data_IF_405711432216
#
_entry.id   IF_405711432216
#
_cell.length_a   1.000
_cell.length_b   1.000
_cell.length_c   1.000
_cell.angle_alpha   90.00
_cell.angle_beta   90.00
_cell.angle_gamma   90.00
#
_symmetry.space_group_name_H-M   'P 1'
#
loop_
_entity.id
_entity.type
_entity.pdbx_description
1 polymer ?
#
# COMPACT_ATOMS: atom_id res chain seq x y z
N UNK A 1 -30.87 52.55 -7.49
CA UNK A 1 -32.13 51.96 -6.61
C UNK A 1 -33.10 51.02 -7.73
N UNK A 2 -33.15 49.79 -7.28
CA UNK A 2 -33.51 49.39 -5.72
C UNK A 2 -32.21 48.46 -5.12
N UNK A 3 -31.93 48.49 -4.02
CA UNK A 3 -32.35 47.44 -2.61
C UNK A 3 -31.85 46.20 -2.74
N UNK A 4 -31.33 45.85 -2.07
CA UNK A 4 -30.48 44.61 -1.74
C UNK A 4 -31.15 43.56 -0.72
N UNK A 5 -31.26 42.47 -0.88
CA UNK A 5 -31.85 41.22 0.60
C UNK A 5 -30.85 40.58 1.10
N UNK A 6 -30.48 40.87 1.76
CA UNK A 6 -29.31 39.90 3.04
C UNK A 6 -30.42 39.00 3.71
N UNK A 7 -29.55 37.77 3.22
CA UNK A 7 -30.13 36.70 4.04
C UNK A 7 -29.13 35.90 4.66
N UNK A 8 -29.50 36.90 6.04
CA UNK A 8 -28.98 36.05 7.36
C UNK A 8 -29.53 34.55 7.64
N UNK A 9 -28.59 33.72 7.73
CA UNK A 9 -29.36 32.27 8.19
C UNK A 9 -28.39 32.28 9.23
N UNK A 10 -28.89 32.23 10.89
CA UNK A 10 -28.27 32.00 11.53
C UNK A 10 -28.39 30.69 11.94
N UNK A 11 -27.41 29.76 12.12
CA UNK A 11 -27.27 28.58 12.89
C UNK A 11 -27.51 28.33 14.31
N UNK A 12 -28.35 27.84 14.73
CA UNK A 12 -28.70 27.58 15.97
C UNK A 12 -28.06 26.26 16.46
N UNK A 13 -26.72 26.67 17.64
CA UNK A 13 -25.95 25.45 18.20
C UNK A 13 -26.83 25.10 19.64
N UNK A 14 -27.28 23.83 19.02
CA UNK A 14 -28.19 23.03 20.33
C UNK A 14 -26.78 22.09 20.94
N UNK A 15 -26.38 22.47 22.31
CA UNK A 15 -25.99 21.84 23.18
C UNK A 15 -26.59 21.31 24.07
N UNK A 16 -26.13 20.18 23.74
CA UNK A 16 -26.83 18.84 25.25
C UNK A 16 -25.60 18.25 25.55
N UNK A 17 -25.76 18.65 26.70
CA UNK A 17 -25.27 18.31 27.75
C UNK A 17 -26.18 17.45 29.02
N UNK A 18 -25.88 15.91 29.14
CA UNK A 18 -26.48 14.77 29.61
C UNK A 18 -25.27 14.57 30.70
N UNK A 19 -25.79 15.18 31.78
CA UNK A 19 -25.52 14.86 33.31
C UNK A 19 -26.05 13.51 33.60
N UNK A 20 -25.00 12.49 33.55
CA UNK A 20 -25.05 11.00 34.29
C UNK A 20 -25.42 11.25 35.91
N UNK A 21 -26.70 11.67 37.07
CA UNK A 21 -26.22 11.17 38.25
C UNK A 21 -26.48 9.84 38.48
N UNK A 22 -25.28 9.41 39.69
CA UNK A 22 -25.25 7.94 40.06
C UNK A 22 -26.41 8.38 41.37
N UNK A 23 -27.40 7.63 41.02
CA UNK A 23 -28.29 7.14 42.69
C UNK A 23 -27.78 5.53 43.19
N UNK A 24 -26.83 5.58 44.05
CA UNK A 24 -27.09 4.56 44.55
C UNK A 24 -28.31 4.11 45.34
N UNK A 25 -28.76 2.80 45.16
CA UNK A 25 -29.66 2.32 46.29
C UNK A 25 -29.19 1.20 47.32
N UNK A 26 -28.58 1.04 48.03
CA UNK A 26 -28.34 0.11 48.72
C UNK A 26 -29.46 -0.77 49.59
N UNK A 27 -30.03 -2.26 49.27
CA UNK A 27 -30.89 -2.77 49.92
C UNK A 27 -30.19 -4.27 50.24
N UNK A 28 -30.46 -4.08 51.37
CA UNK A 28 -30.05 -4.98 52.23
C UNK A 28 -31.17 -6.05 52.64
N UNK A 29 -31.30 -7.15 51.81
CA UNK A 29 -32.20 -8.68 52.42
C UNK A 29 -31.25 -9.43 52.82
N UNK A 30 -31.31 -9.45 53.91
CA UNK A 30 -31.09 -10.43 54.76
C UNK A 30 -32.42 -11.74 54.35
N UNK A 31 -31.88 -12.61 53.85
CA UNK A 31 -32.44 -13.90 54.59
C UNK A 31 -31.60 -15.01 55.18
N UNK A 32 -31.67 -15.62 56.25
CA UNK A 32 -31.58 -16.83 56.57
C UNK A 32 -32.38 -17.82 55.69
N UNK A 33 -31.94 -19.13 55.46
CA UNK A 33 -32.05 -20.28 55.30
C UNK A 33 -31.57 -21.19 55.34
N UNK A 34 -31.72 -21.52 56.97
CA UNK A 34 -30.77 -23.26 57.38
C UNK A 34 -31.96 -24.45 56.27
N UNK A 35 -30.65 -24.68 55.84
CA UNK A 35 -31.43 -26.20 54.98
C UNK A 35 -30.44 -27.20 55.25
N UNK A 36 -30.47 -28.42 55.95
CA UNK A 36 -30.24 -30.05 56.10
C UNK A 36 -28.94 -30.27 55.24
N UNK A 37 -27.78 -30.28 56.10
CA UNK A 37 -26.93 -31.08 54.93
C UNK A 37 -26.75 -32.51 55.49
N UNK A 38 -27.04 -32.87 53.77
CA UNK A 38 -27.99 -34.43 53.58
C UNK A 38 -25.93 -34.81 53.04
N UNK A 39 -25.57 -36.02 54.38
CA UNK A 39 -24.11 -36.39 53.68
C UNK A 39 -24.39 -37.38 52.50
N UNK A 40 -24.51 -37.27 51.32
CA UNK A 40 -24.47 -38.34 50.72
C UNK A 40 -23.34 -38.63 50.17
N UNK A 41 -22.68 -39.72 51.54
CA UNK A 41 -21.79 -40.85 50.79
C UNK A 41 -21.92 -41.68 49.83
N UNK A 42 -21.62 -41.03 48.02
CA UNK A 42 -21.77 -41.63 46.96
C UNK A 42 -20.22 -42.22 46.88
N UNK A 43 -20.46 -43.46 47.24
CA UNK A 43 -19.23 -44.48 46.90
C UNK A 43 -18.97 -44.46 45.27
N UNK A 44 -17.53 -43.89 45.09
CA UNK A 44 -16.77 -43.83 44.02
C UNK A 44 -16.70 -45.35 43.56
N UNK A 45 -17.83 -46.47 42.60
CA UNK A 45 -17.44 -47.59 42.21
C UNK A 45 -17.23 -47.09 40.60
N UNK A 46 -16.71 -46.21 40.28
CA UNK A 46 -16.16 -46.13 39.12
C UNK A 46 -15.09 -46.20 38.62
N UNK A 47 -13.93 -46.74 39.55
CA UNK A 47 -12.72 -46.73 38.75
C UNK A 47 -11.81 -47.89 38.58
N UNK A 48 -12.96 -48.94 38.35
CA UNK A 48 -12.73 -50.28 37.92
C UNK A 48 -13.35 -51.00 37.13
N UNK A 49 -13.55 -50.51 36.37
CA UNK A 49 -14.04 -51.05 34.66
C UNK A 49 -12.85 -51.08 34.24
N UNK A 50 -11.69 -52.67 33.75
CA UNK A 50 -10.39 -52.65 33.18
C UNK A 50 -10.46 -53.17 32.07
N UNK A 51 -11.22 -51.80 30.97
CA UNK A 51 -11.72 -51.88 29.26
C UNK A 51 -11.96 -50.24 28.95
N UNK A 52 -11.46 -49.96 29.96
CA UNK A 52 -12.03 -48.29 29.38
C UNK A 52 -10.41 -47.33 28.87
N UNK A 53 -9.39 -47.78 29.89
CA UNK A 53 -8.08 -47.65 29.26
C UNK A 53 -7.19 -48.75 28.14
N UNK A 54 -7.93 -49.58 27.70
CA UNK A 54 -6.98 -50.30 26.61
C UNK A 54 -7.96 -50.03 25.44
N UNK A 55 -9.03 -49.39 25.28
CA UNK A 55 -9.72 -49.07 24.11
C UNK A 55 -9.29 -47.10 24.04
N UNK A 56 -8.62 -46.33 24.77
CA UNK A 56 -8.22 -45.31 24.57
C UNK A 56 -6.31 -45.42 24.18
N UNK A 57 -5.79 -46.08 24.17
CA UNK A 57 -4.55 -46.87 23.35
C UNK A 57 -5.02 -47.46 22.67
N UNK A 58 -6.25 -47.82 22.17
CA UNK A 58 -6.36 -48.57 20.61
C UNK A 58 -6.57 -47.66 19.40
N UNK A 59 -7.39 -46.88 20.12
CA UNK A 59 -7.29 -45.41 19.31
C UNK A 59 -5.71 -44.25 19.43
N UNK A 60 -5.00 -45.01 18.77
CA UNK A 60 -4.30 -44.44 17.90
C UNK A 60 -4.42 -43.04 17.82
N UNK A 61 -4.05 -41.68 18.19
CA UNK A 61 -4.19 -40.29 18.02
C UNK A 61 -3.74 -40.61 16.77
N UNK A 62 -4.73 -40.44 15.63
CA UNK A 62 -4.26 -40.14 14.14
C UNK A 62 -3.68 -38.79 14.51
N UNK A 63 -2.10 -38.76 14.13
CA UNK A 63 -1.50 -37.60 13.85
C UNK A 63 -2.35 -36.63 13.08
N UNK A 64 -2.41 -35.25 13.86
CA UNK A 64 -3.58 -34.71 13.61
C UNK A 64 -2.84 -34.02 12.06
N UNK A 65 -2.99 -34.34 11.11
CA UNK A 65 -1.87 -33.90 10.09
C UNK A 65 -2.47 -32.28 9.96
N UNK A 66 -1.62 -31.73 10.72
CA UNK A 66 -2.16 -29.87 10.72
C UNK A 66 -1.67 -29.61 9.38
N UNK A 67 -2.68 -28.71 8.67
CA UNK A 67 -2.82 -28.36 7.48
C UNK A 67 -2.13 -27.39 7.11
N UNK A 68 -1.75 -27.67 6.35
CA UNK A 68 -0.13 -26.68 5.81
C UNK A 68 -0.73 -25.57 5.41
N UNK A 69 -0.28 -24.26 5.77
CA UNK A 69 -0.79 -23.31 4.81
C UNK A 69 0.03 -22.40 4.17
N UNK A 70 0.02 -21.70 2.96
CA UNK A 70 0.81 -21.05 2.05
C UNK A 70 2.10 -20.77 2.79
N UNK A 71 1.70 -19.83 3.77
CA UNK A 71 2.41 -19.25 4.76
C UNK A 71 3.81 -20.22 5.23
N UNK A 72 3.10 -20.94 5.25
CA UNK A 72 3.87 -21.88 6.34
C UNK A 72 5.09 -22.50 5.03
N UNK A 73 4.76 -22.84 4.18
CA UNK A 73 5.35 -23.15 2.93
C UNK A 73 6.74 -22.38 2.45
N UNK A 74 5.53 -21.08 2.12
CA UNK A 74 6.41 -19.74 1.51
C UNK A 74 6.56 -18.71 1.99
N UNK A 75 7.33 -17.28 1.44
CA UNK A 75 7.37 -16.49 1.89
C UNK A 75 7.39 -14.99 0.83
N UNK A 76 5.98 -14.14 1.03
CA UNK A 76 6.05 -13.36 0.20
C UNK A 76 6.67 -12.48 -0.30
N UNK A 77 7.26 -12.25 -1.26
CA UNK A 77 7.80 -11.24 -1.78
C UNK A 77 7.96 -9.73 -2.51
N UNK A 78 8.15 -8.77 -3.12
CA UNK A 78 8.01 -7.87 -3.60
C UNK A 78 6.42 -7.26 -3.30
N UNK A 79 6.85 -6.47 -1.79
CA UNK A 79 5.80 -6.17 -1.24
C UNK A 79 5.83 -4.82 -0.33
N UNK A 80 7.57 -4.27 -0.79
CA UNK A 80 8.19 -3.19 -0.44
C UNK A 80 7.57 -1.91 -2.05
N UNK A 81 7.61 -0.69 -1.39
CA UNK A 81 7.12 0.39 -2.25
C UNK A 81 8.55 0.53 -2.80
N UNK A 82 8.90 0.87 -4.74
CA UNK A 82 9.61 1.42 -5.22
C UNK A 82 9.94 3.05 -5.03
N UNK A 83 10.82 3.54 -4.66
CA UNK A 83 11.08 4.89 -4.81
C UNK A 83 11.66 5.50 -6.44
N UNK A 84 10.42 6.31 -7.30
CA UNK A 84 10.88 6.90 -8.16
C UNK A 84 11.70 7.93 -8.17
N UNK A 85 12.22 8.81 -8.68
CA UNK A 85 13.09 10.45 -8.68
C UNK A 85 13.20 10.84 -10.15
N UNK A 86 12.61 12.43 -10.01
CA UNK A 86 13.20 12.53 -11.84
C UNK A 86 13.59 14.49 -11.43
N UNK A 87 14.02 14.57 -11.67
CA UNK A 87 13.83 16.57 -12.68
C UNK A 87 13.24 16.55 -13.81
N UNK A 88 12.47 17.62 -13.18
CA UNK A 88 11.50 18.28 -14.20
C UNK A 88 11.50 20.04 -14.72
N UNK A 89 10.78 20.15 -15.31
CA UNK A 89 10.33 21.47 -15.99
C UNK A 89 8.70 21.52 -15.48
N UNK A 90 8.45 22.72 -14.39
CA UNK A 90 7.20 23.48 -14.20
C UNK A 90 7.28 24.49 -14.71
N UNK A 91 6.17 24.57 -15.76
CA UNK A 91 5.64 25.98 -16.90
C UNK A 91 4.24 26.41 -16.11
N UNK A 92 3.78 27.66 -16.71
CA UNK A 92 2.71 28.18 -16.44
C UNK A 92 2.73 28.75 -15.26
N UNK A 93 3.96 29.44 -14.19
CA UNK A 93 3.78 29.37 -12.58
C UNK A 93 3.82 31.21 -13.08
N UNK A 94 2.64 32.14 -14.16
CA UNK A 94 2.64 33.06 -13.87
C UNK A 94 3.20 34.01 -12.78
N UNK A 95 4.82 34.57 -13.46
CA UNK A 95 5.46 34.74 -12.52
C UNK A 95 6.10 34.28 -11.45
N UNK A 96 5.74 33.33 -10.81
CA UNK A 96 6.30 33.03 -9.58
C UNK A 96 7.48 31.96 -9.62
N UNK A 97 7.75 31.81 -11.14
CA UNK A 97 9.11 30.80 -11.22
C UNK A 97 10.08 31.60 -11.06
N UNK A 98 11.67 31.13 -11.65
CA UNK A 98 12.40 31.85 -11.23
C UNK A 98 14.11 30.98 -11.60
N UNK A 99 14.93 31.44 -12.07
CA UNK A 99 16.52 30.53 -11.84
C UNK A 99 16.54 29.36 -11.78
N UNK A 100 16.55 28.42 -11.55
CA UNK A 100 17.46 27.23 -10.18
C UNK A 100 18.91 27.60 -10.10
N UNK A 101 19.25 26.99 -8.83
CA UNK A 101 20.62 27.76 -8.74
C UNK A 101 21.30 26.68 -9.53
N UNK A 102 22.67 27.63 -9.83
CA UNK A 102 23.80 26.68 -10.40
C UNK A 102 24.27 25.12 -9.45
N UNK A 103 24.11 23.92 -10.03
CA UNK A 103 24.55 22.87 -9.63
C UNK A 103 24.14 21.54 -10.86
N UNK A 104 24.49 20.56 -10.51
CA UNK A 104 24.25 19.18 -11.09
C UNK A 104 22.85 18.79 -11.53
N UNK A 105 21.53 19.53 -10.71
CA UNK A 105 20.15 19.55 -10.95
C UNK A 105 19.59 20.06 -12.51
N UNK A 106 20.46 21.21 -12.29
CA UNK A 106 20.23 22.10 -13.31
C UNK A 106 21.30 21.84 -15.03
N UNK A 107 22.29 20.98 -14.32
CA UNK A 107 23.22 20.50 -15.64
C UNK A 107 22.45 19.20 -16.10
N UNK A 108 21.93 18.34 -15.77
CA UNK A 108 21.19 16.92 -15.30
C UNK A 108 19.81 17.58 -16.72
N UNK A 109 18.97 18.55 -16.30
CA UNK A 109 17.53 18.91 -16.82
C UNK A 109 18.14 19.79 -18.61
N UNK A 110 19.25 20.53 -18.48
CA UNK A 110 19.80 20.60 -19.52
C UNK A 110 20.27 19.65 -20.51
N UNK A 111 20.22 19.05 -20.19
CA UNK A 111 21.02 17.54 -20.85
C UNK A 111 19.72 16.73 -21.46
N UNK A 112 18.45 16.47 -20.39
CA UNK A 112 17.06 15.58 -20.81
C UNK A 112 16.94 16.89 -21.96
N UNK A 113 16.46 17.87 -21.89
CA UNK A 113 15.94 19.00 -23.12
C UNK A 113 16.55 19.10 -24.09
N UNK A 114 18.50 18.75 -24.10
CA UNK A 114 18.64 18.90 -25.31
C UNK A 114 18.75 17.33 -26.02
N UNK A 115 18.94 16.10 -25.21
CA UNK A 115 17.91 14.93 -26.08
C UNK A 115 16.76 15.03 -26.46
N UNK A 116 15.65 15.76 -26.02
CA UNK A 116 14.13 16.60 -27.08
C UNK A 116 14.42 17.65 -27.99
N UNK A 117 15.43 18.04 -28.68
CA UNK A 117 15.79 19.02 -29.47
C UNK A 117 15.27 20.55 -28.61
N UNK A 118 15.04 20.54 -27.97
CA UNK A 118 14.98 21.87 -26.93
C UNK A 118 15.87 22.78 -27.71
N UNK A 119 15.63 24.13 -28.08
CA UNK A 119 16.50 25.41 -28.14
C UNK A 119 16.32 26.16 -26.88
N UNK A 120 17.89 26.66 -26.86
CA UNK A 120 18.16 27.15 -25.59
C UNK A 120 17.72 26.92 -24.24
N UNK A 121 17.94 25.61 -24.02
CA UNK A 121 17.54 24.97 -22.55
C UNK A 121 17.83 26.03 -21.62
N UNK A 122 18.92 26.63 -21.40
CA UNK A 122 19.50 28.14 -20.36
C UNK A 122 17.59 28.91 -20.32
N UNK A 123 17.92 29.69 -21.23
CA UNK A 123 16.93 30.94 -21.33
C UNK A 123 15.53 30.17 -20.81
N UNK A 124 15.16 29.08 -21.26
CA UNK A 124 14.06 28.19 -20.88
C UNK A 124 13.59 28.31 -19.14
N UNK A 125 14.81 28.18 -19.11
CA UNK A 125 15.04 27.65 -16.69
C UNK A 125 15.33 28.72 -15.98
N UNK A 126 15.40 30.43 -17.19
CA UNK A 126 15.86 31.25 -16.62
C UNK A 126 14.77 32.20 -16.58
N UNK A 127 13.71 31.71 -17.51
CA UNK A 127 12.08 32.34 -17.33
C UNK A 127 11.30 32.50 -16.14
N UNK A 128 10.73 33.58 -16.02
CA UNK A 128 9.98 33.96 -14.58
C UNK A 128 8.91 32.44 -14.71
N UNK A 129 8.27 32.58 -15.75
CA UNK A 129 7.15 31.32 -15.91
C UNK A 129 7.57 30.33 -15.73
N UNK A 130 8.71 29.62 -15.55
CA UNK A 130 9.10 28.08 -15.24
C UNK A 130 9.99 27.85 -14.03
N UNK A 131 10.54 27.03 -14.01
CA UNK A 131 11.07 26.38 -12.73
C UNK A 131 11.20 25.11 -12.43
N UNK A 132 12.76 24.59 -12.24
CA UNK A 132 13.41 23.26 -12.42
C UNK A 132 12.53 22.88 -10.51
N UNK A 133 11.81 21.38 -10.83
CA UNK A 133 11.34 20.96 -10.00
C UNK A 133 11.83 19.33 -9.85
N UNK A 134 12.17 18.85 -8.63
CA UNK A 134 12.58 17.64 -8.29
C UNK A 134 11.19 16.90 -7.77
N UNK A 135 10.88 15.49 -8.82
CA UNK A 135 9.67 14.42 -8.76
C UNK A 135 10.20 13.84 -8.22
N UNK A 136 9.21 12.82 -7.29
CA UNK A 136 9.38 12.25 -6.26
C UNK A 136 8.08 11.14 -6.65
N UNK A 137 8.19 9.85 -6.81
CA UNK A 137 7.05 8.87 -6.22
C UNK A 137 7.16 7.57 -5.99
N UNK A 138 6.57 7.09 -5.12
CA UNK A 138 6.29 5.30 -5.34
C UNK A 138 5.40 4.68 -5.66
N UNK A 139 5.88 3.68 -6.27
CA UNK A 139 5.60 2.60 -6.95
C UNK A 139 5.15 1.70 -6.38
N UNK A 140 3.39 1.29 -6.21
CA UNK A 140 3.39 0.39 -5.07
C UNK A 140 3.41 -1.10 -6.01
N UNK A 141 3.48 -2.19 -5.02
CA UNK A 141 3.82 -3.23 -4.67
C UNK A 141 2.62 -3.87 -5.47
N UNK A 142 2.78 -4.55 -6.51
CA UNK A 142 1.71 -5.35 -7.49
C UNK A 142 1.05 -4.44 -8.85
N UNK A 143 1.98 -3.19 -8.82
CA UNK A 143 1.76 -2.41 -9.96
C UNK A 143 1.91 -2.76 -11.25
N UNK A 144 0.69 -2.41 -12.24
CA UNK A 144 0.87 -2.75 -13.67
C UNK A 144 1.76 -1.45 -14.32
N UNK A 145 1.71 -1.54 -16.14
CA UNK A 145 2.17 -1.07 -16.77
C UNK A 145 0.97 -0.26 -16.88
N UNK A 146 1.34 1.21 -16.85
CA UNK A 146 -0.28 1.74 -17.52
C UNK A 146 -0.71 2.58 -16.18
N UNK A 147 -0.44 1.84 -14.91
CA UNK A 147 -1.10 2.12 -13.59
C UNK A 147 -0.57 3.88 -13.14
N UNK A 148 -1.87 4.01 -12.63
CA UNK A 148 -1.42 5.55 -11.74
C UNK A 148 -1.09 5.64 -10.74
N UNK A 149 -0.46 6.92 -10.52
CA UNK A 149 0.22 7.21 -8.95
C UNK A 149 0.41 8.32 -8.63
N UNK A 150 0.61 9.05 -7.55
CA UNK A 150 0.48 10.10 -7.34
C UNK A 150 2.48 10.46 -6.61
N UNK A 151 2.58 11.72 -7.45
CA UNK A 151 3.70 12.20 -7.42
C UNK A 151 4.01 13.60 -6.62
N UNK A 152 4.45 13.61 -5.38
CA UNK A 152 5.06 14.54 -5.17
C UNK A 152 6.20 15.74 -6.04
N UNK A 153 6.15 16.84 -5.75
CA UNK A 153 6.71 18.40 -7.08
C UNK A 153 7.52 18.52 -5.81
N UNK A 154 8.94 19.10 -5.58
CA UNK A 154 9.20 20.21 -4.96
C UNK A 154 10.09 21.37 -5.08
N UNK A 155 10.68 21.92 -5.05
CA UNK A 155 11.59 22.97 -5.29
C UNK A 155 13.10 22.69 -5.21
N UNK A 156 14.09 22.50 -5.73
CA UNK A 156 15.47 22.68 -5.01
C UNK A 156 15.62 23.24 -4.34
N UNK A 157 16.83 23.43 -2.73
CA UNK A 157 16.97 23.82 -1.87
C UNK A 157 17.73 25.01 -2.75
N UNK A 158 17.04 27.10 -2.13
CA UNK A 158 18.33 27.86 -3.01
C UNK A 158 17.33 27.93 -4.24
N UNK A 159 16.06 27.82 -4.73
CA UNK A 159 15.74 27.94 -5.93
C UNK A 159 15.19 29.46 -5.81
N UNK A 160 15.14 30.69 -6.66
CA UNK A 160 14.27 31.75 -7.13
C UNK A 160 13.21 31.67 -6.67
N UNK A 161 12.40 30.79 -7.35
CA UNK A 161 11.00 30.28 -7.34
C UNK A 161 10.46 30.62 -6.16
N UNK A 162 9.36 31.16 -6.21
CA UNK A 162 8.32 31.82 -4.85
C UNK A 162 7.37 30.73 -4.81
N UNK A 163 6.42 30.29 -5.90
CA UNK A 163 5.71 29.63 -5.47
C UNK A 163 5.34 28.33 -6.68
N UNK A 164 4.62 27.37 -6.65
CA UNK A 164 4.40 26.42 -7.66
C UNK A 164 3.01 26.25 -8.03
N UNK A 165 2.27 27.66 -7.36
CA UNK A 165 0.60 27.41 -7.75
C UNK A 165 0.35 27.22 -9.21
N UNK A 166 -0.48 26.56 -9.43
CA UNK A 166 -1.27 26.82 -10.99
C UNK A 166 0.31 26.38 -12.25
N UNK A 167 1.23 25.89 -11.57
CA UNK A 167 2.26 25.04 -12.38
C UNK A 167 1.38 23.88 -13.02
N UNK A 168 2.33 23.38 -13.68
CA UNK A 168 2.35 22.19 -14.97
C UNK A 168 3.55 21.90 -14.86
N UNK A 169 3.32 20.53 -14.40
CA UNK A 169 5.36 19.81 -14.88
C UNK A 169 4.70 19.02 -16.45
N UNK A 170 5.69 19.26 -16.94
CA UNK A 170 5.77 19.01 -18.32
C UNK A 170 6.74 17.20 -17.93
N UNK A 171 6.11 16.57 -18.55
CA UNK A 171 6.17 14.85 -19.08
C UNK A 171 8.23 14.64 -18.63
N UNK A 172 8.90 14.11 -17.33
CA UNK A 172 10.04 13.60 -17.49
C UNK A 172 9.83 11.74 -16.87
N UNK A 173 10.68 11.58 -17.38
CA UNK A 173 11.59 10.11 -16.97
C UNK A 173 11.78 9.95 -15.87
N UNK A 174 10.85 9.05 -14.62
CA UNK A 174 10.97 9.07 -13.67
C UNK A 174 12.09 7.36 -13.37
N UNK A 175 13.35 7.25 -12.40
CA UNK A 175 14.03 5.98 -12.71
C UNK A 175 14.65 6.02 -11.15
N UNK A 176 14.35 4.69 -10.72
CA UNK A 176 14.94 4.45 -9.58
C UNK A 176 16.35 5.04 -8.75
N UNK A 177 17.06 5.74 -8.10
CA UNK A 177 17.74 6.13 -8.10
C UNK A 177 18.81 5.15 -6.79
N UNK A 178 19.58 4.62 -6.67
CA UNK A 178 20.62 3.76 -5.92
C UNK A 178 21.76 4.79 -5.58
N UNK A 179 22.05 4.58 -4.28
CA UNK A 179 23.92 4.92 -3.92
C UNK A 179 24.68 3.65 -3.72
N UNK A 180 25.46 3.69 -4.26
CA UNK A 180 26.38 2.43 -4.25
C UNK A 180 27.43 2.72 -4.16
N UNK A 181 28.36 2.33 -3.34
CA UNK A 181 29.70 2.82 -3.14
C UNK A 181 30.44 4.24 -3.78
N UNK A 182 29.58 5.24 -2.74
CA UNK A 182 29.55 6.74 -3.01
C UNK A 182 29.25 7.13 -4.79
N UNK A 183 28.56 6.12 -5.48
CA UNK A 183 28.13 6.54 -6.46
C UNK A 183 26.85 6.46 -6.94
N UNK A 184 25.81 7.57 -7.63
CA UNK A 184 24.75 7.41 -7.87
C UNK A 184 24.51 6.97 -9.28
N UNK A 185 23.81 5.68 -9.20
CA UNK A 185 23.64 4.94 -10.29
C UNK A 185 21.81 4.98 -10.61
N UNK A 186 21.48 5.72 -11.52
CA UNK A 186 19.98 5.42 -12.29
C UNK A 186 19.62 3.69 -12.70
N UNK A 187 18.78 3.21 -12.60
CA UNK A 187 17.75 2.08 -13.44
C UNK A 187 17.66 3.07 -14.72
N UNK A 188 16.52 1.59 -15.11
CA UNK A 188 15.91 2.59 -16.44
C UNK A 188 14.94 2.75 -15.93
N UNK A 189 14.05 3.45 -16.96
CA UNK A 189 12.95 4.33 -16.89
C UNK A 189 11.24 3.60 -16.22
N UNK A 190 10.94 3.55 -15.21
CA UNK A 190 10.27 3.10 -14.16
C UNK A 190 9.07 3.69 -14.71
N UNK A 191 8.80 4.79 -14.59
CA UNK A 191 7.39 5.78 -14.63
C UNK A 191 7.76 6.95 -15.43
N UNK A 192 6.35 7.80 -16.01
CA UNK A 192 6.34 8.87 -16.50
C UNK A 192 5.58 10.19 -15.57
N UNK A 193 6.18 11.05 -15.18
CA UNK A 193 5.58 11.90 -14.62
C UNK A 193 5.07 13.11 -15.45
N UNK A 194 3.90 13.77 -15.36
CA UNK A 194 3.19 14.42 -15.87
C UNK A 194 1.92 15.62 -14.88
N UNK A 195 1.91 16.57 -15.15
CA UNK A 195 0.35 16.80 -15.15
C UNK A 195 0.37 18.57 -13.58
N UNK A 196 -0.88 18.85 -13.43
CA UNK A 196 -0.91 19.88 -12.56
C UNK A 196 -0.16 20.03 -10.88
N UNK A 197 0.08 20.70 -10.88
CA UNK A 197 0.70 20.87 -9.68
C UNK A 197 -0.23 21.50 -8.34
N UNK A 198 -0.52 20.77 -7.36
CA UNK A 198 -1.06 21.40 -6.41
C UNK A 198 -0.87 21.07 -5.67
N UNK A 199 -0.37 22.88 -5.06
CA UNK A 199 0.56 23.13 -3.92
C UNK A 199 -0.34 23.13 -2.42
N UNK A 200 0.50 22.70 -1.07
CA UNK A 200 0.16 22.11 -0.02
C UNK A 200 -1.14 23.12 0.14
N UNK A 201 -0.38 24.41 0.32
CA UNK A 201 -1.42 25.44 0.67
C UNK A 201 -2.76 25.61 1.00
N UNK A 202 -3.05 24.85 -0.46
CA UNK A 202 -4.41 24.84 -1.39
C UNK A 202 -5.28 23.86 0.33
N UNK A 203 -4.67 22.74 0.65
CA UNK A 203 -4.91 21.60 1.28
C UNK A 203 -5.33 21.95 2.67
N UNK A 204 -4.25 23.55 3.36
CA UNK A 204 -4.18 23.14 4.97
C UNK A 204 -4.68 25.31 5.23
N UNK A 205 -4.84 25.65 3.91
CA UNK A 205 -5.47 27.09 4.43
C UNK A 205 -4.51 27.96 5.39
N UNK A 206 -3.42 27.80 5.43
CA UNK A 206 -1.93 28.14 5.48
C UNK A 206 -1.08 29.10 4.39
N UNK A 207 -0.75 30.22 4.68
CA UNK A 207 -0.10 30.88 3.56
C UNK A 207 1.14 30.70 3.88
N UNK A 208 1.80 29.75 4.55
CA UNK A 208 3.47 29.76 5.09
C UNK A 208 3.78 29.04 3.33
N UNK A 209 4.79 29.99 3.00
CA UNK A 209 5.83 29.85 1.45
C UNK A 209 6.54 28.38 1.85
N UNK A 210 6.51 27.74 2.78
CA UNK A 210 7.15 26.73 2.69
C UNK A 210 6.02 25.43 2.12
N UNK A 211 4.72 25.64 2.21
CA UNK A 211 3.66 24.93 1.31
C UNK A 211 3.52 24.89 0.05
N UNK A 212 4.00 26.45 -0.34
CA UNK A 212 3.71 26.96 -2.13
C UNK A 212 5.05 26.00 -2.57
N UNK A 213 6.36 25.91 -1.91
CA UNK A 213 7.20 25.26 -2.15
C UNK A 213 7.20 23.73 -2.68
N UNK A 214 6.20 22.82 -2.09
CA UNK A 214 5.89 21.71 -2.20
C UNK A 214 4.40 21.42 -2.96
N UNK A 215 4.53 20.34 -3.60
CA UNK A 215 3.00 20.05 -4.21
C UNK A 215 2.76 18.59 -4.57
N UNK A 216 1.44 18.32 -5.25
CA UNK A 216 1.07 17.03 -5.12
C UNK A 216 0.75 17.17 -6.78
N UNK A 217 1.13 16.06 -7.50
CA UNK A 217 0.34 16.05 -8.67
C UNK A 217 -0.25 14.26 -8.70
N UNK A 218 -1.95 14.71 -8.73
CA UNK A 218 -2.60 13.70 -8.10
C UNK A 218 -3.00 12.55 -9.59
N UNK A 219 -2.30 11.28 -9.60
CA UNK A 219 -2.68 10.71 -10.47
C UNK A 219 -1.22 11.01 -11.88
N UNK A 220 -0.33 11.91 -11.51
CA UNK A 220 0.06 12.18 -12.45
C UNK A 220 1.87 10.96 -12.89
N UNK A 221 2.08 10.20 -12.16
CA UNK A 221 2.83 9.40 -11.99
C UNK A 221 2.13 7.88 -13.17
N UNK A 222 2.56 7.68 -14.22
CA UNK A 222 1.77 6.39 -14.99
C UNK A 222 3.55 5.32 -15.02
N UNK A 223 3.18 4.33 -14.17
CA UNK A 223 3.93 3.40 -14.30
C UNK A 223 4.47 2.97 -15.81
N UNK A 224 5.43 2.67 -16.24
CA UNK A 224 6.21 2.06 -17.54
C UNK A 224 6.27 0.27 -17.29
N UNK A 225 6.46 -0.22 -16.17
CA UNK A 225 6.82 -1.34 -15.94
C UNK A 225 5.79 -2.36 -14.99
N UNK A 226 6.34 -3.61 -15.51
CA UNK A 226 4.95 -4.45 -14.01
C UNK A 226 5.58 -4.99 -13.13
N UNK A 227 5.26 -4.88 -11.86
CA UNK A 227 5.78 -5.34 -10.46
C UNK A 227 5.11 -6.53 -10.14
N UNK A 228 5.31 -7.69 -10.63
CA UNK A 228 4.61 -8.42 -10.29
C UNK A 228 4.85 -8.85 -8.03
N UNK A 229 3.72 -9.94 -7.68
CA UNK A 229 4.52 -10.10 -6.15
C UNK A 229 4.79 -11.31 -6.35
N UNK A 230 5.63 -11.95 -5.73
CA UNK A 230 6.25 -13.64 -5.56
C UNK A 230 6.08 -13.77 -4.49
N UNK A 231 5.84 -15.58 -4.56
CA UNK A 231 6.62 -16.20 -3.33
C UNK A 231 7.51 -17.27 -3.72
N UNK A 232 8.09 -17.09 -2.64
CA UNK A 232 9.69 -18.10 -2.56
C UNK A 232 9.21 -19.37 -1.37
N UNK A 233 9.23 -20.37 -1.89
CA UNK A 233 8.98 -21.73 -1.31
C UNK A 233 10.45 -21.78 -0.53
N UNK A 234 10.12 -22.05 0.81
CA UNK A 234 11.44 -22.49 1.59
C UNK A 234 11.96 -23.36 1.36
N UNK A 235 13.28 -23.60 1.85
CA UNK A 235 14.26 -24.46 0.85
C UNK A 235 14.30 -25.29 1.41
N UNK A 236 13.61 -26.13 3.06
CA UNK A 236 13.34 -27.31 2.90
C UNK A 236 12.14 -28.03 2.23
N UNK A 237 11.53 -27.05 1.61
CA UNK A 237 9.89 -27.32 1.35
C UNK A 237 10.20 -27.31 -0.30
N UNK A 238 11.19 -26.53 -1.25
CA UNK A 238 11.50 -26.40 -2.70
C UNK A 238 11.50 -27.63 -3.39
N UNK A 239 10.51 -27.52 -4.07
CA UNK A 239 10.16 -28.57 -5.08
C UNK A 239 9.03 -28.46 -6.52
N UNK A 240 9.33 -28.53 -6.98
CA UNK A 240 7.97 -28.12 -8.56
C UNK A 240 6.96 -28.84 -8.02
N UNK A 241 6.69 -30.01 -7.09
CA UNK A 241 5.36 -30.88 -6.72
C UNK A 241 5.06 -29.48 -5.87
N UNK A 242 5.72 -29.10 -4.71
CA UNK A 242 5.51 -28.04 -4.08
C UNK A 242 4.99 -26.53 -4.57
N UNK A 243 5.62 -26.10 -5.18
CA UNK A 243 5.33 -24.91 -6.23
C UNK A 243 3.37 -25.40 -7.03
N UNK A 244 3.96 -26.12 -7.72
CA UNK A 244 2.62 -26.28 -8.25
C UNK A 244 1.73 -26.17 -7.77
N UNK A 245 1.62 -27.39 -6.49
CA UNK A 245 0.54 -27.33 -5.08
C UNK A 245 0.17 -26.18 -4.69
N UNK A 246 0.94 -25.06 -4.49
CA UNK A 246 0.82 -23.89 -3.84
C UNK A 246 0.26 -23.06 -4.65
N UNK A 247 0.58 -22.84 -6.21
CA UNK A 247 -0.16 -22.49 -6.99
C UNK A 247 -1.36 -22.54 -7.51
N UNK A 248 -1.94 -24.02 -7.72
CA UNK A 248 -3.32 -24.65 -7.70
C UNK A 248 -4.41 -24.56 -6.68
N UNK A 249 -3.49 -24.52 -4.94
CA UNK A 249 -4.37 -24.08 -4.27
C UNK A 249 -5.08 -22.61 -4.02
N UNK A 250 -3.89 -21.69 -4.97
CA UNK A 250 -4.20 -20.43 -4.83
C UNK A 250 -5.61 -20.22 -6.00
N UNK A 251 -5.15 -20.62 -7.18
CA UNK A 251 -6.09 -20.83 -8.26
C UNK A 251 -7.04 -21.01 -8.26
N UNK A 252 -7.51 -22.03 -7.49
CA UNK A 252 -8.84 -22.32 -6.76
C UNK A 252 -9.77 -21.51 -5.96
N UNK A 253 -9.10 -20.45 -5.07
CA UNK A 253 -9.52 -19.67 -4.39
C UNK A 253 -9.48 -18.20 -5.38
N UNK A 254 -8.42 -17.66 -6.60
CA UNK A 254 -8.73 -16.59 -7.13
C UNK A 254 -8.38 -16.70 -8.41
N UNK A 255 -9.80 -16.58 -9.37
CA UNK A 255 -9.92 -17.18 -10.19
C UNK A 255 -10.07 -16.00 -11.17
N UNK A 256 -9.46 -15.36 -12.25
CA UNK A 256 -9.87 -14.46 -12.77
C UNK A 256 -10.52 -14.73 -14.65
N UNK A 257 -11.10 -14.16 -15.08
CA UNK A 257 -11.42 -14.30 -16.34
C UNK A 257 -10.87 -13.22 -17.31
N UNK A 258 -9.67 -13.06 -18.39
CA UNK A 258 -9.29 -12.49 -19.30
C UNK A 258 -9.60 -12.92 -20.66
N UNK A 259 -10.44 -12.23 -21.62
CA UNK A 259 -11.01 -12.15 -22.76
C UNK A 259 -11.56 -13.63 -23.21
N UNK A 260 -12.49 -13.92 -22.01
CA UNK A 260 -12.98 -15.24 -21.49
C UNK A 260 -12.48 -16.52 -21.24
N UNK A 261 -11.30 -16.49 -21.36
CA UNK A 261 -10.26 -17.40 -20.59
C UNK A 261 -10.09 -17.95 -19.28
N UNK A 262 -10.17 -18.72 -18.51
CA UNK A 262 -10.01 -19.02 -17.16
C UNK A 262 -8.63 -18.70 -16.80
N UNK A 263 -8.18 -17.53 -16.10
CA UNK A 263 -6.99 -17.50 -15.81
C UNK A 263 -6.79 -17.68 -14.13
N UNK A 264 -5.85 -18.16 -13.81
CA UNK A 264 -5.03 -17.98 -12.23
C UNK A 264 -4.27 -16.78 -12.13
N UNK A 265 -4.24 -16.32 -10.61
CA UNK A 265 -3.88 -15.55 -10.48
C UNK A 265 -2.10 -15.88 -10.26
N UNK A 266 -1.88 -17.05 -9.39
CA UNK A 266 -0.31 -17.69 -9.52
C UNK A 266 0.31 -18.85 -10.47
N UNK A 267 1.15 -18.69 -11.11
CA UNK A 267 1.61 -19.12 -11.64
C UNK A 267 3.38 -19.55 -11.38
N UNK A 268 3.74 -21.07 -11.58
CA UNK A 268 4.81 -21.80 -10.55
C UNK A 268 5.76 -21.68 -11.47
N UNK A 269 6.56 -20.59 -11.79
CA UNK A 269 8.17 -20.38 -12.66
C UNK A 269 9.20 -21.29 -12.24
N UNK A 270 9.45 -21.31 -11.40
CA UNK A 270 10.85 -22.49 -10.82
C UNK A 270 9.97 -23.48 -9.51
N UNK A 271 11.04 -24.54 -9.02
CA UNK A 271 10.90 -25.12 -7.61
C UNK A 271 10.39 -24.50 -6.37
N UNK A 272 11.07 -23.12 -6.53
CA UNK A 272 10.97 -22.16 -5.58
C UNK A 272 10.24 -21.09 -5.54
N UNK A 273 9.79 -20.44 -6.53
CA UNK A 273 9.78 -19.16 -7.29
C UNK A 273 8.15 -19.55 -7.51
N UNK A 274 7.07 -18.76 -7.19
CA UNK A 274 5.99 -18.76 -7.70
C UNK A 274 5.41 -16.93 -8.13
N UNK A 275 4.94 -16.70 -9.12
CA UNK A 275 4.88 -15.45 -9.06
C UNK A 275 3.33 -15.45 -9.13
N UNK A 276 3.01 -14.09 -8.50
CA UNK A 276 1.50 -13.48 -8.26
C UNK A 276 1.11 -12.53 -9.07
N UNK A 277 0.21 -12.89 -9.49
CA UNK A 277 -0.83 -11.05 -10.12
C UNK A 277 -2.00 -11.21 -8.94
N UNK A 278 -1.44 -9.30 -9.06
CA UNK A 278 -3.06 -9.21 -7.98
C UNK A 278 -4.20 -9.34 -8.28
N UNK A 279 -5.13 -10.28 -7.86
CA UNK A 279 -6.28 -9.71 -8.18
C UNK A 279 -7.31 -8.53 -8.26
N UNK A 280 -7.96 -8.34 -9.01
CA UNK A 280 -8.65 -7.13 -9.21
C UNK A 280 -9.31 -6.63 -8.02
N UNK A 281 -9.98 -7.36 -7.22
CA UNK A 281 -10.57 -6.80 -6.00
C UNK A 281 -9.97 -6.73 -4.84
N UNK A 282 -8.41 -6.64 -5.14
CA UNK A 282 -7.91 -6.67 -3.86
C UNK A 282 -6.31 -5.27 -4.67
N UNK A 283 -6.83 -5.08 -5.68
CA UNK A 283 -6.05 -4.10 -6.64
C UNK A 283 -5.41 -2.90 -5.29
N UNK A 284 -6.43 -2.04 -4.61
CA UNK A 284 -6.19 -1.13 -3.55
C UNK A 284 -5.54 -1.19 -2.10
N UNK A 285 -5.62 -3.08 -2.01
CA UNK A 285 -5.59 -3.42 -0.87
C UNK A 285 -4.31 -4.71 -0.96
N UNK A 286 -3.46 -4.93 -1.51
CA UNK A 286 -2.26 -5.45 -1.67
C UNK A 286 -2.03 -6.50 -0.17
N UNK A 287 -1.63 -5.93 0.73
CA UNK A 287 -1.49 -6.15 2.01
C UNK A 287 -2.20 -7.20 2.17
N UNK A 288 -3.87 -7.10 2.44
CA UNK A 288 -4.71 -8.01 2.65
C UNK A 288 -5.08 -9.13 1.33
N UNK A 289 -4.50 -8.70 0.61
CA UNK A 289 -4.25 -10.06 -0.40
C UNK A 289 -3.17 -11.03 -0.27
N UNK A 290 -2.23 -10.49 0.28
CA UNK A 290 -1.18 -11.52 0.66
C UNK A 290 -1.36 -12.16 2.29
N UNK A 291 -2.37 -11.47 3.17
CA UNK A 291 -3.08 -12.12 4.19
C UNK A 291 -3.23 -13.09 3.51
N UNK A 292 -4.65 -12.79 3.02
CA UNK A 292 -5.66 -14.17 2.44
C UNK A 292 -4.75 -15.36 1.68
N UNK A 293 -4.18 -14.73 0.92
CA UNK A 293 -3.09 -15.97 0.51
C UNK A 293 -2.12 -17.17 1.55
N UNK A 294 -1.54 -16.42 2.62
CA UNK A 294 -0.84 -16.83 2.95
C UNK A 294 -1.74 -17.83 4.28
N UNK A 295 -3.13 -17.86 4.28
CA UNK A 295 -3.78 -18.54 4.99
C UNK A 295 -4.18 -19.75 4.09
N UNK A 296 -4.55 -19.74 2.57
CA UNK A 296 -4.76 -21.20 2.24
C UNK A 296 -4.06 -22.31 2.57
N UNK A 297 -4.76 -23.11 2.54
CA UNK A 297 -4.67 -24.47 2.79
C UNK A 297 -3.80 -25.09 1.49
N UNK A 298 -2.87 -25.69 2.19
CA UNK A 298 -2.09 -26.48 0.64
C UNK A 298 -2.51 -28.15 0.66
N UNK A 299 -3.83 -28.18 -0.23
CA UNK A 299 -4.36 -29.81 0.22
C UNK A 299 -3.41 -30.75 -0.06
N UNK A 300 -3.38 -31.80 0.38
CA UNK A 300 -2.34 -32.54 0.46
C UNK A 300 -3.14 -33.00 -1.27
N UNK A 301 -2.70 -33.72 -2.07
CA UNK A 301 -2.92 -34.27 -3.65
C UNK A 301 -2.74 -35.95 -2.78
N UNK A 302 -4.42 -36.40 -3.00
CA UNK A 302 -4.48 -37.35 -2.98
C UNK A 302 -3.78 -38.16 -3.72
N UNK A 303 -2.86 -39.16 -3.59
CA UNK A 303 -1.95 -39.60 -4.66
C UNK A 303 -2.99 -40.56 -5.36
N UNK A 304 -3.33 -40.49 -6.33
CA UNK A 304 -3.53 -41.87 -7.02
C UNK A 304 -2.72 -42.49 -7.44
#
# INVERSE_FOLDING_TARGET
>A
MPTGVIVRMSFHYVSSRCTLSARINLFVILITCTAPIVLFSGCSLADKIPGRTQLQNLIGEKPEKTALTVGDLSVGIGMNYLKVESIGLANSLNNSGGAPPTGIHRSLLIDEMLTHDVENPGQLLDSPNTSLVLARGYLPPGVRKGDHFDIEVRLPAHSNTTSLRDGWMLRSRMREIAVLNQSVHSGHVAALADGPVLVRSVFRGNDDSNNEHTGLILGGGISQMDRPLGLVVKSKHASVRTSTRISSSINKRFLQYHQREKSGVANAQRDNYIELSVHASYRNNVSRYMNVINRILVGESVAD
#
